data_IF_911683238812
#
_entry.id   IF_911683238812
#
_cell.length_a   1.000
_cell.length_b   1.000
_cell.length_c   1.000
_cell.angle_alpha   90.00
_cell.angle_beta   90.00
_cell.angle_gamma   90.00
#
_symmetry.space_group_name_H-M   'P 1'
#
loop_
_entity.id
_entity.type
_entity.pdbx_description
1 polymer ?
#
# COMPACT_ATOMS: atom_id res chain seq x y z
N UNK A 1 0.23 -11.00 -15.91
CA UNK A 1 -0.29 -10.82 -14.60
C UNK A 1 -0.27 -12.76 -13.86
N UNK A 2 0.17 -12.80 -12.92
CA UNK A 2 0.01 -13.99 -12.17
C UNK A 2 -1.57 -13.99 -11.58
N UNK A 3 -1.49 -13.47 -10.36
CA UNK A 3 -2.49 -12.81 -9.47
C UNK A 3 -2.39 -11.54 -9.30
N UNK A 4 -4.08 -10.59 -9.14
CA UNK A 4 -4.02 -9.91 -8.38
C UNK A 4 -5.78 -9.65 -7.62
N UNK A 5 -5.39 -9.70 -6.41
CA UNK A 5 -6.79 -9.34 -5.86
C UNK A 5 -6.94 -7.76 -5.39
N UNK A 6 -8.34 -7.34 -5.80
CA UNK A 6 -8.82 -6.02 -4.85
C UNK A 6 -9.97 -5.88 -4.18
N UNK A 7 -9.63 -5.58 -2.96
CA UNK A 7 -10.52 -5.38 -2.38
C UNK A 7 -11.86 -4.24 -2.76
N UNK A 8 -12.46 -4.37 -1.51
CA UNK A 8 -13.91 -3.24 -1.93
C UNK A 8 -13.35 -2.27 -1.37
N UNK A 9 -12.50 -1.99 -0.79
CA UNK A 9 -11.82 -0.28 -0.31
C UNK A 9 -10.64 -0.04 -1.29
N UNK A 10 -11.04 -0.40 -2.39
CA UNK A 10 -9.63 -0.40 -3.46
C UNK A 10 -8.04 -1.07 -3.01
N UNK A 11 -7.92 -1.60 -1.79
CA UNK A 11 -6.94 -2.37 -1.51
C UNK A 11 -6.50 -2.89 -2.59
N UNK A 12 -5.17 -3.37 -3.15
CA UNK A 12 -4.83 -4.18 -4.07
C UNK A 12 -3.13 -4.69 -3.39
N UNK A 13 -3.31 -5.91 -4.06
CA UNK A 13 -2.20 -6.98 -4.03
C UNK A 13 -2.04 -7.75 -5.07
N UNK A 14 -0.82 -7.34 -5.63
CA UNK A 14 -0.86 -8.50 -7.04
C UNK A 14 1.15 -9.08 -6.89
N UNK A 15 0.74 -10.10 -7.72
CA UNK A 15 1.90 -10.84 -8.26
C UNK A 15 2.06 -10.98 -9.39
N UNK A 16 3.37 -10.46 -10.07
CA UNK A 16 3.55 -11.02 -11.08
C UNK A 16 5.10 -10.71 -11.64
N UNK A 17 5.50 -12.12 -12.90
CA UNK A 17 6.83 -12.15 -13.01
C UNK A 17 6.62 -11.06 -15.11
N UNK A 18 6.17 -10.71 -15.27
CA UNK A 18 5.83 -9.69 -16.24
C UNK A 18 5.57 -8.56 -15.93
N UNK A 19 5.93 -7.73 -14.82
CA UNK A 19 6.08 -6.26 -14.42
C UNK A 19 6.64 -5.74 -15.73
N UNK A 20 7.39 -6.01 -16.73
CA UNK A 20 7.92 -5.55 -17.70
C UNK A 20 6.80 -5.31 -19.03
N UNK A 21 5.89 -5.97 -18.53
CA UNK A 21 4.74 -5.99 -20.02
C UNK A 21 3.41 -5.08 -19.61
N UNK A 22 3.62 -4.44 -18.63
CA UNK A 22 2.68 -3.56 -18.01
C UNK A 22 3.18 -2.22 -17.39
N UNK A 23 3.34 -1.64 -18.42
CA UNK A 23 3.44 0.24 -18.29
C UNK A 23 2.41 0.88 -17.39
N UNK A 24 1.23 0.28 -17.34
CA UNK A 24 0.54 0.79 -16.13
C UNK A 24 0.58 0.43 -14.59
N UNK A 25 0.65 -0.58 -14.41
CA UNK A 25 1.39 -1.22 -13.51
C UNK A 25 2.86 -0.61 -12.88
N UNK A 26 4.29 -0.28 -13.81
CA UNK A 26 5.03 0.72 -13.44
C UNK A 26 4.87 1.93 -12.93
N UNK A 27 4.08 2.46 -13.86
CA UNK A 27 3.77 3.70 -13.61
C UNK A 27 2.82 3.99 -12.76
N UNK A 28 2.23 2.91 -11.87
CA UNK A 28 1.08 3.62 -11.07
C UNK A 28 2.14 3.82 -9.72
N UNK A 29 1.28 5.18 -9.22
CA UNK A 29 2.60 5.74 -7.83
C UNK A 29 1.66 5.49 -6.81
N UNK A 30 0.76 4.34 -6.56
CA UNK A 30 -0.02 4.05 -5.51
C UNK A 30 0.29 2.32 -5.01
N UNK A 31 1.36 2.13 -5.83
CA UNK A 31 2.09 0.58 -5.24
C UNK A 31 3.78 1.05 -4.62
N UNK A 32 3.41 0.13 -3.60
CA UNK A 32 4.75 -0.05 -3.11
C UNK A 32 5.55 -1.49 -3.54
N UNK A 33 6.27 -1.71 -3.97
CA UNK A 33 6.64 -2.55 -4.57
C UNK A 33 8.41 -3.77 -4.67
N UNK A 34 8.27 -4.89 -4.29
CA UNK A 34 8.86 -5.93 -3.97
C UNK A 34 9.35 -6.17 -5.12
N UNK A 35 10.60 -6.11 -5.77
CA UNK A 35 11.44 -7.06 -7.18
C UNK A 35 12.58 -7.51 -6.56
N UNK A 36 12.27 -8.73 -6.99
CA UNK A 36 12.92 -9.98 -7.16
C UNK A 36 13.48 -10.75 -8.09
N UNK A 37 15.13 -10.80 -8.56
CA UNK A 37 15.64 -11.52 -8.95
C UNK A 37 15.86 -13.02 -8.90
N UNK A 38 15.08 -13.74 -9.05
CA UNK A 38 15.39 -15.48 -9.11
C UNK A 38 16.30 -16.12 -9.66
N UNK A 39 16.31 -15.69 -11.27
CA UNK A 39 17.70 -15.86 -11.71
C UNK A 39 17.87 -15.27 -12.47
N UNK A 40 19.03 -15.05 -13.26
CA UNK A 40 19.87 -14.08 -14.60
C UNK A 40 19.86 -12.79 -13.71
N UNK A 41 19.26 -11.91 -14.51
CA UNK A 41 19.49 -10.51 -14.26
C UNK A 41 18.49 -9.26 -15.01
N UNK A 42 18.29 -8.02 -14.12
CA UNK A 42 17.29 -7.24 -14.30
C UNK A 42 18.37 -5.86 -14.69
N UNK A 43 17.72 -5.04 -15.71
CA UNK A 43 18.90 -3.51 -15.72
C UNK A 43 16.97 -2.81 -15.73
N UNK A 44 16.89 -1.94 -14.52
CA UNK A 44 16.12 -1.15 -14.21
C UNK A 44 16.10 0.26 -14.08
N UNK A 45 15.46 1.08 -14.35
CA UNK A 45 15.44 2.54 -14.35
C UNK A 45 15.04 2.80 -12.81
N UNK A 46 15.43 3.68 -12.37
CA UNK A 46 14.66 4.29 -10.52
C UNK A 46 15.19 5.44 -10.38
N UNK A 47 14.24 6.47 -10.75
CA UNK A 47 14.46 8.05 -10.45
C UNK A 47 15.65 8.67 -11.74
N UNK A 48 15.42 8.18 -12.81
CA UNK A 48 16.31 8.23 -13.94
C UNK A 48 17.79 7.64 -13.65
N UNK A 49 17.90 6.81 -12.65
CA UNK A 49 19.19 6.06 -12.00
C UNK A 49 18.86 4.42 -12.50
N UNK A 50 19.88 4.44 -13.61
CA UNK A 50 20.07 2.79 -14.38
C UNK A 50 20.13 2.01 -12.85
N UNK A 51 20.12 0.98 -12.46
CA UNK A 51 20.39 -0.24 -11.56
C UNK A 51 20.51 -1.47 -12.44
N UNK A 52 21.68 -2.45 -12.24
CA UNK A 52 21.63 -3.81 -12.75
C UNK A 52 21.95 -4.93 -11.57
N UNK A 53 20.62 -5.41 -11.04
CA UNK A 53 20.07 -6.40 -10.29
C UNK A 53 21.02 -8.02 -10.99
N UNK A 54 21.19 -8.03 -10.37
CA UNK A 54 21.54 -9.71 -10.42
C UNK A 54 21.05 -10.78 -9.40
N UNK A 55 21.14 -11.84 -9.63
CA UNK A 55 20.12 -13.50 -9.16
C UNK A 55 20.60 -13.14 -7.71
N UNK A 56 19.46 -13.44 -7.25
CA UNK A 56 19.44 -13.31 -5.59
C UNK A 56 18.99 -11.78 -5.28
N UNK A 57 19.23 -11.07 -5.76
CA UNK A 57 19.00 -9.55 -5.70
C UNK A 57 17.31 -9.29 -5.38
N UNK A 58 16.90 -8.71 -4.14
CA UNK A 58 15.73 -8.23 -3.68
C UNK A 58 15.93 -6.32 -3.65
N UNK A 59 14.78 -5.75 -4.57
CA UNK A 59 15.05 -4.10 -4.07
C UNK A 59 13.29 -3.94 -3.76
N UNK A 60 12.97 -3.08 -2.71
CA UNK A 60 11.82 -2.08 -2.16
C UNK A 60 12.14 -0.83 -2.48
N UNK A 61 10.75 -0.54 -2.76
CA UNK A 61 10.20 0.49 -3.48
C UNK A 61 9.02 1.06 -2.95
N UNK A 62 9.41 2.57 -2.42
CA UNK A 62 7.84 3.08 -2.54
C UNK A 62 6.69 3.43 -3.34
N UNK A 63 6.04 3.97 -3.30
CA UNK A 63 4.66 4.44 -4.32
C UNK A 63 5.47 5.95 -4.82
N UNK A 64 6.29 6.73 -4.40
CA UNK A 64 7.20 7.69 -5.24
C UNK A 64 8.30 7.12 -6.26
N UNK A 65 8.94 6.14 -5.80
CA UNK A 65 9.62 6.18 -7.24
C UNK A 65 8.94 5.76 -8.74
N UNK A 66 9.73 6.15 -9.25
CA UNK A 66 9.25 5.89 -10.92
C UNK A 66 10.20 4.85 -11.32
N UNK A 67 9.61 4.08 -12.18
CA UNK A 67 10.28 2.95 -12.43
C UNK A 67 10.37 2.51 -13.88
N UNK A 68 11.02 2.02 -14.57
CA UNK A 68 11.18 1.37 -16.11
C UNK A 68 11.82 0.40 -15.77
N UNK A 69 11.27 -0.60 -16.34
CA UNK A 69 12.09 -1.70 -16.70
C UNK A 69 12.87 -1.28 -17.75
N UNK A 70 14.48 -1.99 -18.02
CA UNK A 70 14.63 -1.55 -19.15
C UNK A 70 15.40 -2.84 -20.31
N UNK A 71 15.37 -4.09 -19.39
CA UNK A 71 15.80 -5.30 -19.86
C UNK A 71 15.50 -6.37 -18.99
N UNK A 72 14.78 -7.40 -19.06
CA UNK A 72 14.64 -8.59 -17.80
C UNK A 72 15.59 -9.92 -18.99
N UNK A 73 16.24 -10.81 -18.16
CA UNK A 73 17.10 -11.73 -18.48
C UNK A 73 16.70 -12.74 -17.53
N UNK A 74 16.20 -13.74 -17.92
CA UNK A 74 15.90 -14.86 -16.60
C UNK A 74 14.38 -14.44 -16.01
N UNK A 75 14.49 -15.10 -14.85
CA UNK A 75 13.43 -15.11 -14.10
C UNK A 75 13.51 -13.97 -12.85
N UNK A 76 12.41 -13.12 -13.00
CA UNK A 76 11.69 -12.24 -11.70
C UNK A 76 10.77 -12.87 -10.99
N UNK A 77 10.70 -12.04 -9.81
CA UNK A 77 9.26 -12.29 -9.45
C UNK A 77 8.55 -10.84 -9.17
N UNK A 78 7.58 -10.12 -8.81
CA UNK A 78 7.17 -8.61 -8.47
C UNK A 78 6.39 -8.46 -7.72
N UNK A 79 6.05 -8.49 -6.31
CA UNK A 79 4.92 -8.20 -5.61
C UNK A 79 4.63 -6.78 -5.33
N UNK A 80 3.67 -6.18 -5.85
CA UNK A 80 2.97 -5.17 -5.35
C UNK A 80 1.95 -5.10 -4.15
N UNK A 81 1.41 -3.93 -3.95
CA UNK A 81 0.46 -3.50 -2.74
C UNK A 81 0.35 -2.25 -2.46
N UNK A 82 -0.61 -1.73 -2.11
CA UNK A 82 -1.12 -0.54 -1.93
C UNK A 82 -1.39 -0.12 -0.63
N UNK A 83 -1.30 1.33 0.34
CA UNK A 83 -1.55 1.47 1.47
C UNK A 83 -3.59 0.88 1.59
N UNK A 84 -4.07 0.59 0.91
CA UNK A 84 -5.50 0.45 1.24
C UNK A 84 -5.52 -0.82 1.65
N UNK A 85 -4.63 -1.70 0.94
CA UNK A 85 -4.65 -3.22 1.16
C UNK A 85 -4.16 -3.89 2.43
N UNK A 86 -2.88 -2.98 2.77
CA UNK A 86 -1.48 -3.06 4.13
C UNK A 86 -1.05 -1.73 3.97
N UNK A 87 -1.65 -0.56 5.17
CA UNK A 87 -0.82 0.31 5.40
C UNK A 87 0.41 -0.26 6.03
N UNK A 88 1.76 -0.05 6.03
CA UNK A 88 2.77 -0.23 6.67
C UNK A 88 2.99 0.65 7.33
N UNK A 89 2.47 1.95 7.56
CA UNK A 89 2.53 2.80 8.98
C UNK A 89 2.05 2.36 9.76
N UNK A 90 0.28 1.95 9.34
CA UNK A 90 -0.75 1.88 10.56
C UNK A 90 -0.27 0.06 11.00
N UNK A 91 0.42 -0.30 10.47
CA UNK A 91 0.56 -2.13 11.34
C UNK A 91 2.25 -1.54 11.80
N UNK A 92 2.56 -0.50 11.79
CA UNK A 92 4.14 -0.40 12.40
C UNK A 92 4.35 -0.98 14.26
N UNK A 93 3.28 -1.18 15.03
CA UNK A 93 3.76 -1.74 16.08
C UNK A 93 3.42 -3.38 15.96
N UNK A 94 3.13 -3.78 14.67
CA UNK A 94 3.56 -5.18 14.91
C UNK A 94 4.20 -5.66 14.08
N UNK A 95 4.97 -5.01 13.00
CA UNK A 95 6.01 -5.68 11.90
C UNK A 95 7.26 -4.67 12.28
N UNK A 96 7.05 -3.59 13.30
CA UNK A 96 8.41 -2.96 13.37
C UNK A 96 9.20 -2.61 12.25
N UNK A 97 8.56 -2.55 11.16
CA UNK A 97 9.76 -2.23 10.08
C UNK A 97 9.41 -0.96 9.67
N UNK A 98 9.16 0.18 10.43
CA UNK A 98 9.27 1.87 10.83
C UNK A 98 8.93 2.20 8.89
N UNK A 99 8.81 1.11 8.03
CA UNK A 99 9.02 1.93 6.58
C UNK A 99 10.28 1.57 6.58
N UNK A 100 10.80 1.26 6.99
CA UNK A 100 12.08 0.97 6.67
C UNK A 100 12.49 0.51 4.82
N UNK A 101 12.51 -0.67 4.69
CA UNK A 101 12.37 -1.09 3.46
C UNK A 101 12.19 -0.13 2.31
N UNK A 102 11.19 0.83 2.83
CA UNK A 102 10.51 1.76 1.52
C UNK A 102 10.95 2.93 1.96
N UNK A 103 11.69 3.58 2.90
CA UNK A 103 12.58 4.80 2.98
C UNK A 103 13.35 5.20 2.24
N UNK A 104 13.52 6.74 1.76
CA UNK A 104 14.71 7.48 0.86
C UNK A 104 14.28 7.35 -0.31
N UNK A 105 14.21 8.39 -1.04
CA UNK A 105 14.24 8.90 -2.50
C UNK A 105 15.24 8.85 -2.96
N UNK A 106 16.59 8.78 -2.07
CA UNK A 106 18.01 8.48 -2.96
C UNK A 106 18.62 7.33 -2.68
N UNK A 107 18.17 6.18 -1.97
CA UNK A 107 18.90 4.74 -2.06
C UNK A 107 17.48 4.11 -1.83
N UNK A 108 17.60 2.98 -2.47
CA UNK A 108 16.72 2.01 -2.90
C UNK A 108 17.14 0.80 -1.66
N UNK A 109 16.64 0.34 -1.64
CA UNK A 109 17.06 -0.36 -0.44
C UNK A 109 17.61 -2.09 -1.02
N UNK A 110 18.47 -2.55 -1.52
CA UNK A 110 18.92 -3.65 -1.92
C UNK A 110 19.57 -4.73 -1.26
N UNK A 111 18.72 -6.40 -1.30
CA UNK A 111 19.28 -7.20 -0.36
C UNK A 111 20.07 -8.24 -1.19
N UNK A 112 21.16 -8.62 -1.34
CA UNK A 112 21.48 -9.44 -1.42
C UNK A 112 21.37 -11.08 -0.79
N UNK A 113 20.49 -12.00 -0.86
CA UNK A 113 20.01 -12.69 -0.53
C UNK A 113 20.88 -14.08 -0.42
N UNK A 114 21.03 -14.90 0.59
CA UNK A 114 21.95 -16.23 0.80
C UNK A 114 20.88 -17.48 0.44
N UNK A 115 21.24 -18.12 0.24
CA UNK A 115 20.81 -19.78 -0.02
C UNK A 115 19.60 -19.95 0.98
N UNK A 116 19.60 -19.69 2.28
CA UNK A 116 18.76 -20.08 3.12
C UNK A 116 17.46 -19.15 2.79
N UNK A 117 18.06 -17.61 2.92
CA UNK A 117 16.88 -16.49 2.61
C UNK A 117 15.91 -16.45 1.39
N UNK A 118 16.98 -17.08 0.45
CA UNK A 118 16.13 -16.73 -0.58
C UNK A 118 15.04 -18.38 -0.82
N UNK A 119 15.62 -19.48 0.03
CA UNK A 119 14.46 -20.56 0.30
C UNK A 119 13.61 -20.12 1.18
N UNK A 120 13.66 -19.27 2.10
CA UNK A 120 13.22 -19.22 2.73
C UNK A 120 11.70 -18.03 2.68
N UNK A 121 12.53 -17.03 1.39
CA UNK A 121 11.50 -15.87 0.99
C UNK A 121 10.31 -17.09 -0.05
N UNK A 122 11.10 -18.13 -0.93
CA UNK A 122 9.98 -18.67 -2.18
C UNK A 122 9.15 -19.11 -1.17
N UNK A 123 9.44 -20.04 -0.38
CA UNK A 123 8.35 -20.60 0.58
C UNK A 123 7.35 -19.75 0.68
N UNK A 124 7.36 -18.38 1.68
CA UNK A 124 6.32 -17.45 1.25
C UNK A 124 5.28 -17.12 0.68
N UNK A 125 6.54 -16.85 -0.96
CA UNK A 125 5.71 -16.75 -2.21
C UNK A 125 5.30 -18.02 -2.68
N UNK A 126 5.26 -19.10 -2.35
CA UNK A 126 4.59 -20.20 -2.66
C UNK A 126 3.18 -20.70 -1.96
N UNK A 127 3.78 -20.08 -0.25
CA UNK A 127 2.47 -20.29 0.29
C UNK A 127 1.36 -18.66 -0.55
N UNK A 128 1.86 -18.14 -0.75
CA UNK A 128 1.18 -16.71 -1.05
C UNK A 128 0.05 -17.06 -2.46
N UNK A 129 0.92 -18.04 -3.44
CA UNK A 129 0.43 -18.12 -4.62
C UNK A 129 -0.59 -19.62 -4.09
N UNK A 130 -0.64 -20.20 -3.32
CA UNK A 130 -1.66 -20.85 -2.44
C UNK A 130 -2.67 -20.69 -2.33
N UNK A 131 -2.77 -19.31 -1.40
CA UNK A 131 -3.78 -18.64 -0.92
C UNK A 131 -4.37 -17.85 -2.19
N UNK A 132 -3.63 -17.72 -3.49
CA UNK A 132 -4.11 -16.74 -4.08
C UNK A 132 -5.61 -17.37 -5.03
N UNK A 133 -5.50 -19.05 -4.70
CA UNK A 133 -6.57 -19.71 -5.79
C UNK A 133 -7.72 -20.10 -5.14
N UNK A 134 -7.59 -19.62 -3.73
CA UNK A 134 -8.35 -19.63 -2.32
C UNK A 134 -9.73 -18.99 -2.57
N UNK A 135 -11.19 -19.10 -2.34
CA UNK A 135 -12.23 -18.25 -2.82
C UNK A 135 -13.31 -18.34 -1.80
N UNK A 136 -12.78 -17.42 -0.60
CA UNK A 136 -13.53 -17.86 0.76
C UNK A 136 -13.22 -16.20 1.63
N UNK A 137 -14.13 -15.83 2.41
CA UNK A 137 -14.06 -14.66 3.24
C UNK A 137 -12.85 -14.75 3.86
N UNK A 138 -11.68 -15.47 4.03
CA UNK A 138 -10.97 -15.30 4.78
C UNK A 138 -9.29 -14.67 4.34
N UNK A 139 -9.95 -15.20 2.55
CA UNK A 139 -8.62 -14.97 2.20
C UNK A 139 -7.89 -13.53 2.12
N UNK A 140 -8.56 -12.53 1.91
CA UNK A 140 -8.32 -10.84 2.44
C UNK A 140 -7.63 -11.12 3.06
N UNK A 141 -7.97 -11.57 4.63
CA UNK A 141 -7.24 -11.29 5.67
C UNK A 141 -5.28 -12.55 5.74
N UNK A 142 -5.59 -13.52 5.49
CA UNK A 142 -4.76 -14.32 5.03
C UNK A 142 -3.48 -14.03 4.10
N UNK A 143 -3.83 -13.34 2.93
CA UNK A 143 -3.09 -12.74 2.23
C UNK A 143 -2.14 -11.71 2.95
N UNK A 144 -3.30 -10.49 3.80
CA UNK A 144 -2.09 -9.98 4.68
C UNK A 144 -1.85 -10.27 5.61
N UNK A 145 -1.83 -11.69 6.27
CA UNK A 145 -0.92 -12.11 7.07
C UNK A 145 0.59 -12.59 6.24
N UNK A 146 0.41 -12.90 5.33
CA UNK A 146 1.33 -13.74 4.48
C UNK A 146 2.40 -12.44 3.53
N UNK A 147 1.92 -11.43 3.40
CA UNK A 147 2.66 -10.05 2.85
C UNK A 147 3.38 -9.80 4.52
N UNK A 148 2.64 -9.57 5.59
CA UNK A 148 3.04 -9.09 6.45
C UNK A 148 4.61 -10.03 6.78
N UNK A 149 4.18 -11.15 6.69
CA UNK A 149 5.19 -12.04 7.18
C UNK A 149 6.74 -11.73 6.14
N UNK A 150 6.11 -11.84 4.48
CA UNK A 150 7.03 -11.41 3.79
C UNK A 150 8.01 -9.54 4.25
N UNK A 151 7.26 -8.82 4.56
CA UNK A 151 8.33 -7.66 4.74
C UNK A 151 9.18 -7.55 6.19
N UNK A 152 8.31 -8.40 7.12
CA UNK A 152 9.53 -8.58 8.47
C UNK A 152 10.64 -9.42 8.44
N UNK A 153 10.26 -10.30 7.19
CA UNK A 153 11.61 -10.85 7.06
C UNK A 153 12.75 -10.49 6.33
N UNK A 154 12.29 -9.49 4.99
CA UNK A 154 13.04 -8.72 4.88
C UNK A 154 13.27 -7.60 5.40
N UNK A 155 12.63 -6.84 6.14
CA UNK A 155 13.47 -6.32 7.42
C UNK A 155 14.25 -6.53 8.37
N UNK A 156 14.03 -7.58 8.79
CA UNK A 156 15.36 -8.27 9.40
C UNK A 156 16.52 -8.66 8.90
N UNK A 157 16.22 -9.32 7.66
CA UNK A 157 17.42 -9.29 6.42
C UNK A 157 18.53 -8.01 6.36
N UNK A 158 17.42 -6.58 6.17
CA UNK A 158 18.43 -5.27 5.53
C UNK A 158 18.51 -4.97 7.31
N UNK A 159 18.09 -5.11 8.17
CA UNK A 159 18.52 -4.21 9.46
C UNK A 159 20.02 -5.12 10.00
N UNK A 160 20.41 -6.67 9.84
CA UNK A 160 21.59 -7.35 9.87
C UNK A 160 22.36 -6.82 8.95
N UNK A 161 22.27 -6.29 7.81
CA UNK A 161 23.71 -5.84 6.87
C UNK A 161 23.72 -4.29 6.86
N UNK A 162 22.86 -3.63 7.34
CA UNK A 162 23.53 -2.33 7.57
C UNK A 162 23.62 -2.23 9.21
N UNK A 163 24.84 -1.56 9.40
CA UNK A 163 25.27 -1.03 10.06
C UNK A 163 24.70 0.33 10.01
N UNK A 164 23.45 0.34 11.17
CA UNK A 164 22.22 1.59 10.85
C UNK A 164 23.18 2.61 11.99
N UNK A 165 23.41 3.81 11.35
CA UNK A 165 23.78 4.46 12.25
C UNK A 165 22.62 5.19 12.70
N UNK A 166 23.12 5.49 14.54
CA UNK A 166 22.05 5.76 15.58
C UNK A 166 21.41 6.67 15.34
N UNK A 167 21.53 7.82 14.85
CA UNK A 167 20.73 9.37 14.33
C UNK A 167 20.12 8.80 13.32
N UNK A 168 20.71 8.04 12.03
CA UNK A 168 19.15 7.62 11.30
C UNK A 168 17.82 6.82 12.13
N UNK A 169 18.38 5.79 12.75
CA UNK A 169 17.51 5.05 13.95
C UNK A 169 16.70 6.16 14.81
N UNK A 170 17.22 6.93 15.40
CA UNK A 170 16.14 8.49 16.42
C UNK A 170 15.15 9.22 15.20
N UNK A 171 15.49 8.87 13.78
CA UNK A 171 14.83 9.79 12.89
C UNK A 171 13.68 9.40 12.41
N UNK A 172 13.74 7.73 12.30
CA UNK A 172 12.60 6.72 11.76
C UNK A 172 11.41 6.78 13.00
N UNK A 173 12.74 6.38 14.18
CA UNK A 173 11.25 5.97 15.47
C UNK A 173 10.54 7.43 15.83
N UNK A 174 10.68 8.63 15.60
CA UNK A 174 10.08 9.81 15.91
C UNK A 174 9.09 9.94 14.43
N UNK A 175 9.47 9.58 13.19
CA UNK A 175 8.52 9.10 11.95
C UNK A 175 7.89 8.28 12.37
N UNK A 176 7.62 6.87 12.78
CA UNK A 176 7.24 6.14 13.75
C UNK A 176 6.02 6.20 14.16
N UNK A 177 6.52 7.10 15.16
CA UNK A 177 5.65 7.78 16.22
C UNK A 177 4.84 8.57 15.60
N UNK A 178 4.97 9.78 15.08
CA UNK A 178 4.08 10.67 14.52
C UNK A 178 3.36 9.91 14.20
N UNK A 179 3.24 8.10 13.17
CA UNK A 179 2.14 7.65 12.11
C UNK A 179 1.63 7.01 13.42
N UNK A 180 1.32 6.44 14.58
CA UNK A 180 1.16 5.99 15.49
C UNK A 180 -0.17 6.77 15.85
N UNK A 181 0.39 7.95 16.33
CA UNK A 181 -0.13 9.35 16.81
C UNK A 181 -1.16 9.39 15.95
N UNK A 182 -0.96 9.89 14.62
CA UNK A 182 -1.72 10.07 13.63
C UNK A 182 -3.08 9.21 13.63
N UNK A 183 -2.69 7.90 14.04
CA UNK A 183 -3.52 6.57 13.34
C UNK A 183 -4.76 7.28 14.85
N UNK A 184 -4.07 7.26 16.07
CA UNK A 184 -4.82 7.14 16.99
C UNK A 184 -5.73 8.65 17.50
N UNK A 185 -5.10 9.86 16.99
CA UNK A 185 -5.68 10.98 17.60
C UNK A 185 -6.09 11.81 16.30
N UNK A 186 -5.95 11.35 15.16
CA UNK A 186 -6.45 11.88 13.78
C UNK A 186 -8.01 12.79 13.47
N UNK A 187 -9.19 11.96 14.70
CA UNK A 187 -10.56 12.65 14.81
C UNK A 187 -10.42 13.77 15.55
N UNK A 188 -9.62 13.87 16.49
CA UNK A 188 -9.50 14.62 17.03
C UNK A 188 -8.24 16.16 16.83
N UNK A 189 -7.21 15.41 16.71
CA UNK A 189 -6.15 16.55 16.17
C UNK A 189 -6.00 16.48 14.54
N UNK A 190 -5.68 17.35 14.10
CA UNK A 190 -5.54 17.19 12.76
C UNK A 190 -4.40 18.45 12.27
N UNK A 191 -3.83 19.01 13.08
CA UNK A 191 -2.55 19.75 12.45
C UNK A 191 -1.21 19.29 12.89
N UNK A 192 -0.18 19.84 12.50
CA UNK A 192 0.89 19.33 12.57
C UNK A 192 1.57 19.92 14.58
N UNK A 193 0.91 20.97 14.46
CA UNK A 193 1.33 21.05 15.88
C UNK A 193 1.22 20.17 16.88
N UNK A 194 -0.17 19.96 16.95
CA UNK A 194 -0.21 18.99 17.77
C UNK A 194 0.56 17.63 17.81
N UNK A 195 0.69 17.37 16.69
CA UNK A 195 1.57 15.58 16.90
C UNK A 195 3.04 15.96 16.98
N UNK A 196 3.57 17.48 17.15
CA UNK A 196 4.83 18.13 17.29
C UNK A 196 4.80 18.21 18.46
N UNK A 197 4.07 18.72 19.47
CA UNK A 197 4.17 18.76 21.04
C UNK A 197 3.97 17.25 21.75
N UNK A 198 3.23 16.60 21.04
CA UNK A 198 3.18 14.94 21.12
C UNK A 198 4.51 14.29 21.49
N UNK A 199 5.30 14.85 20.07
CA UNK A 199 6.24 13.91 20.10
C UNK A 199 7.90 15.09 20.20
N UNK A 200 7.65 16.17 21.20
CA UNK A 200 8.57 16.92 22.13
C UNK A 200 9.66 17.63 21.08
N UNK A 201 8.82 17.84 19.70
CA UNK A 201 9.47 18.59 18.60
C UNK A 201 8.76 19.62 18.29
N UNK A 202 9.71 20.76 17.59
CA UNK A 202 8.84 21.47 16.84
C UNK A 202 8.13 20.83 15.47
N UNK A 203 7.28 21.99 14.72
CA UNK A 203 6.09 21.28 13.72
C UNK A 203 7.82 21.91 12.08
N UNK A 204 8.67 22.45 12.72
CA UNK A 204 9.52 22.66 12.10
C UNK A 204 10.19 21.54 11.79
N UNK A 205 10.94 21.24 12.43
CA UNK A 205 12.20 19.83 12.90
C UNK A 205 10.89 18.64 12.49
N UNK A 206 9.65 18.31 13.08
CA UNK A 206 8.93 17.26 11.93
C UNK A 206 9.53 17.36 10.34
N UNK A 207 8.76 18.49 9.82
CA UNK A 207 8.64 19.05 8.66
C UNK A 207 10.01 18.70 7.97
N UNK A 208 11.10 19.08 8.66
CA UNK A 208 12.65 18.89 7.79
C UNK A 208 12.79 17.53 8.05
N UNK A 209 12.55 16.68 9.32
CA UNK A 209 12.60 15.13 9.32
C UNK A 209 11.70 14.31 7.98
N UNK A 210 11.10 14.86 7.65
CA UNK A 210 10.04 14.16 6.95
C UNK A 210 10.61 14.05 5.43
N UNK A 211 11.00 15.66 5.17
CA UNK A 211 11.95 15.62 4.35
C UNK A 211 13.05 15.33 3.84
N UNK A 212 13.70 15.00 5.06
CA UNK A 212 15.10 14.36 4.95
C UNK A 212 14.91 12.99 4.42
N UNK A 213 13.74 12.68 4.94
CA UNK A 213 13.90 10.42 4.23
C UNK A 213 12.76 10.66 3.11
N UNK A 214 12.61 11.67 2.10
CA UNK A 214 11.57 12.11 1.05
C UNK A 214 10.08 11.31 1.36
N UNK A 215 9.34 11.58 2.37
CA UNK A 215 8.24 12.06 3.07
C UNK A 215 7.34 12.43 2.32
N UNK A 216 5.80 12.20 2.63
CA UNK A 216 4.71 13.34 2.25
C UNK A 216 5.09 14.20 3.07
N UNK A 217 4.73 15.01 3.43
CA UNK A 217 4.78 16.25 4.66
C UNK A 217 4.09 16.47 5.50
N UNK A 218 3.54 16.30 6.70
CA UNK A 218 3.24 15.04 8.10
C UNK A 218 1.57 16.34 8.07
N UNK A 219 1.68 17.32 7.37
CA UNK A 219 0.10 17.68 7.19
C UNK A 219 -0.90 16.94 6.43
N UNK A 220 0.38 16.51 5.11
CA UNK A 220 -0.37 15.78 4.59
C UNK A 220 -0.86 14.28 4.65
N UNK A 221 0.10 13.70 5.48
CA UNK A 221 -0.45 12.23 6.22
C UNK A 221 -1.27 12.50 7.03
N UNK A 222 -1.57 13.73 8.10
CA UNK A 222 -2.52 13.40 8.79
C UNK A 222 -4.09 13.82 7.69
N UNK A 223 -3.90 14.54 6.35
CA UNK A 223 -5.32 14.56 5.75
C UNK A 223 -5.44 13.20 5.32
N UNK A 224 -4.56 12.91 4.73
CA UNK A 224 -4.28 11.46 3.83
C UNK A 224 -5.26 10.01 4.49
N UNK A 225 -4.94 10.03 6.26
CA UNK A 225 -5.61 9.44 6.92
C UNK A 225 -6.63 9.77 7.89
N UNK A 226 -7.16 11.31 7.61
CA UNK A 226 -8.90 11.65 7.51
C UNK A 226 -9.46 10.97 6.51
N UNK A 227 -9.02 11.46 5.47
CA UNK A 227 -9.43 11.00 3.83
C UNK A 227 -9.99 9.57 3.83
N UNK A 228 -8.92 8.64 4.20
CA UNK A 228 -9.06 7.46 4.05
C UNK A 228 -10.42 6.86 5.08
N UNK A 229 -10.22 7.27 6.54
CA UNK A 229 -11.29 7.16 7.35
C UNK A 229 -12.70 7.72 6.35
N UNK A 230 -12.78 8.91 5.86
CA UNK A 230 -13.89 9.26 5.91
C UNK A 230 -14.76 8.83 4.43
N UNK A 231 -14.02 8.13 3.23
CA UNK A 231 -13.91 7.04 2.18
C UNK A 231 -14.39 5.80 3.05
N UNK A 232 -13.90 5.30 3.92
CA UNK A 232 -14.79 4.24 4.34
C UNK A 232 -16.01 4.77 4.70
N UNK A 233 -16.19 5.23 5.40
CA UNK A 233 -17.33 5.73 6.17
C UNK A 233 -18.66 5.82 5.41
N UNK A 234 -18.06 6.87 4.10
CA UNK A 234 -19.41 7.39 3.38
C UNK A 234 -19.27 5.78 2.24
N UNK A 235 -18.59 4.83 2.08
CA UNK A 235 -18.43 3.52 1.50
C UNK A 235 -19.36 2.34 2.21
N UNK A 236 -18.87 2.09 3.77
CA UNK A 236 -19.61 0.98 4.06
C UNK A 236 -20.84 1.42 5.34
N UNK A 237 -20.92 2.62 5.74
CA UNK A 237 -22.14 2.52 6.36
C UNK A 237 -23.18 3.85 5.79
N UNK A 238 -24.47 3.69 6.60
CA UNK A 238 -25.49 4.51 5.93
C UNK A 238 -25.37 6.09 6.85
N UNK A 239 -24.65 6.29 7.28
CA UNK A 239 -24.31 7.55 8.19
C UNK A 239 -24.49 8.57 6.83
N UNK A 240 -25.42 9.94 7.30
CA UNK A 240 -25.35 11.14 6.54
C UNK A 240 -24.01 12.05 6.67
N UNK A 241 -23.77 12.52 5.62
CA UNK A 241 -22.40 13.21 5.73
C UNK A 241 -22.23 14.12 6.82
N UNK A 242 -23.53 14.60 7.46
CA UNK A 242 -23.13 15.32 9.17
C UNK A 242 -22.42 14.48 10.09
N UNK A 243 -23.22 13.30 10.30
CA UNK A 243 -22.78 12.41 11.27
C UNK A 243 -21.56 11.96 11.19
N UNK A 244 -20.94 11.66 9.83
CA UNK A 244 -19.72 11.35 9.36
C UNK A 244 -18.66 12.65 9.43
N UNK A 245 -19.10 14.32 9.61
CA UNK A 245 -18.31 15.05 9.62
C UNK A 245 -17.99 15.03 11.07
N UNK A 246 -19.16 15.03 12.20
CA UNK A 246 -18.99 14.50 13.60
C UNK A 246 -18.13 13.52 14.26
N UNK A 247 -18.26 12.64 13.20
CA UNK A 247 -17.24 11.76 13.62
C UNK A 247 -16.09 11.58 13.58
N UNK A 248 -15.87 12.50 12.11
CA UNK A 248 -14.34 13.00 11.96
C UNK A 248 -13.96 13.81 12.91
N UNK A 249 -14.24 14.97 13.60
CA UNK A 249 -14.32 15.79 14.89
C UNK A 249 -14.06 17.45 13.47
N UNK A 250 -14.66 17.06 12.50
CA UNK A 250 -14.95 18.50 12.02
C UNK A 250 -15.80 19.31 12.37
N UNK A 251 -15.54 20.78 12.91
CA UNK A 251 -16.05 21.40 13.52
C UNK A 251 -17.89 21.82 12.50
N UNK A 252 -17.93 21.85 11.47
CA UNK A 252 -19.34 21.79 10.56
C UNK A 252 -18.88 20.68 9.37
N UNK A 253 -20.22 20.52 8.75
CA UNK A 253 -20.52 19.34 7.16
C UNK A 253 -19.59 20.86 6.29
N UNK A 254 -19.76 22.19 6.16
CA UNK A 254 -19.09 22.75 5.17
C UNK A 254 -17.56 22.58 5.27
N UNK A 255 -17.00 22.72 6.05
CA UNK A 255 -15.22 22.18 6.61
C UNK A 255 -14.87 21.21 5.88
N UNK A 256 -15.80 19.60 6.48
CA UNK A 256 -15.57 18.95 5.77
C UNK A 256 -15.74 18.37 4.54
N UNK A 257 -16.79 19.41 3.47
CA UNK A 257 -16.89 19.25 2.38
C UNK A 257 -15.79 19.25 1.96
N UNK A 258 -15.08 20.69 2.22
CA UNK A 258 -14.83 21.69 1.60
C UNK A 258 -13.36 20.29 1.41
N UNK A 259 -12.80 20.11 3.00
CA UNK A 259 -11.84 19.31 2.93
C UNK A 259 -11.91 18.11 2.02
N UNK A 260 -12.75 16.75 1.72
CA UNK A 260 -13.35 16.28 1.62
C UNK A 260 -13.04 16.40 -0.80
N UNK A 261 -13.78 17.37 -0.82
CA UNK A 261 -14.04 17.69 -2.35
C UNK A 261 -11.84 18.01 -2.70
N UNK A 262 -11.23 18.37 -1.93
CA UNK A 262 -9.35 19.01 -1.74
C UNK A 262 -8.73 17.80 -2.40
N UNK A 263 -9.62 17.01 -1.60
CA UNK A 263 -8.90 15.35 -1.25
C UNK A 263 -9.13 14.35 -2.30
N UNK A 264 -10.40 13.92 -2.91
CA UNK A 264 -10.79 13.35 -3.71
C UNK A 264 -11.50 14.12 -4.91
N UNK A 265 -11.26 15.42 -5.39
CA UNK A 265 -11.38 16.21 -6.47
C UNK A 265 -13.16 16.05 -7.05
N UNK A 266 -13.75 15.64 -5.83
CA UNK A 266 -15.60 14.82 -6.03
C UNK A 266 -15.95 15.73 -5.02
N UNK A 267 -17.54 15.78 -5.05
CA UNK A 267 -18.64 16.19 -4.14
C UNK A 267 -18.86 14.86 -3.37
N UNK A 268 -18.90 14.87 -2.03
CA UNK A 268 -19.49 14.06 -0.99
C UNK A 268 -20.85 13.11 -1.63
N UNK A 269 -21.52 14.06 -2.17
CA UNK A 269 -22.97 13.50 -2.85
C UNK A 269 -22.34 12.39 -4.44
N UNK A 270 -21.36 13.51 -5.45
CA UNK A 270 -20.94 12.51 -6.24
C UNK A 270 -20.20 11.45 -6.52
N UNK A 271 -19.83 11.15 -5.15
CA UNK A 271 -18.25 9.84 -4.20
C UNK A 271 -19.91 9.37 -4.16
N UNK A 272 -20.94 9.21 -3.50
CA UNK A 272 -22.17 7.80 -2.95
C UNK A 272 -22.36 7.83 -3.99
N UNK A 273 -22.82 8.66 -5.40
CA UNK A 273 -23.86 8.50 -6.24
C UNK A 273 -22.77 7.22 -7.14
N UNK A 274 -21.44 7.41 -7.15
CA UNK A 274 -20.80 6.95 -7.79
C UNK A 274 -20.90 5.17 -7.43
N UNK A 275 -21.05 5.16 -6.25
CA UNK A 275 -20.92 3.73 -5.26
C UNK A 275 -22.71 3.21 -6.20
N UNK A 276 -23.58 3.68 -6.29
CA UNK A 276 -24.64 3.47 -6.67
C UNK A 276 -24.82 2.75 -7.28
N UNK A 277 -23.99 3.17 -8.43
CA UNK A 277 -24.13 2.97 -9.92
C UNK A 277 -22.96 1.60 -10.17
N UNK A 278 -22.19 1.69 -9.37
CA UNK A 278 -21.09 0.51 -9.48
C UNK A 278 -22.09 -0.78 -9.33
N UNK A 279 -22.88 -0.31 -8.11
CA UNK A 279 -23.55 -1.67 -7.54
C UNK A 279 -24.26 -2.59 -8.36
N UNK A 280 -25.21 -1.48 -8.86
CA UNK A 280 -26.06 -1.47 -10.06
C UNK A 280 -25.71 -2.39 -10.95
N UNK A 281 -24.37 -1.88 -11.58
CA UNK A 281 -23.67 -2.62 -12.59
C UNK A 281 -23.51 -4.17 -12.17
N UNK A 282 -22.71 -4.10 -10.79
CA UNK A 282 -22.24 -5.52 -10.51
C UNK A 282 -23.65 -6.50 -10.33
N UNK A 283 -24.80 -5.76 -9.89
CA UNK A 283 -26.00 -6.37 -9.64
C UNK A 283 -26.32 -7.27 -10.94
N UNK A 284 -26.33 -6.21 -12.28
CA UNK A 284 -27.46 -6.49 -13.12
C UNK A 284 -26.14 -7.77 -14.20
N UNK A 285 -24.69 -7.38 -13.93
CA UNK A 285 -23.46 -8.28 -14.65
C UNK A 285 -23.96 -9.47 -13.80
N UNK A 286 -24.16 -10.02 -12.26
CA UNK A 286 -24.23 -11.17 -11.86
C UNK A 286 -25.40 -11.96 -12.01
N UNK A 287 -26.47 -10.82 -12.35
CA UNK A 287 -27.87 -11.54 -12.77
C UNK A 287 -28.02 -12.00 -14.45
N UNK A 288 -27.50 -11.60 -14.70
CA UNK A 288 -26.60 -12.30 -16.45
C UNK A 288 -26.12 -12.78 -16.66
N UNK A 289 -24.95 -13.61 -15.88
CA UNK A 289 -24.30 -14.35 -15.55
C UNK A 289 -24.94 -16.04 -15.16
N UNK A 290 -26.36 -15.82 -13.91
CA UNK A 290 -26.88 -16.83 -13.76
C UNK A 290 -27.62 -16.74 -14.76
N UNK A 291 -28.43 -15.85 -15.54
CA UNK A 291 -28.80 -16.08 -16.24
C UNK A 291 -28.40 -17.39 -17.61
N UNK A 292 -27.31 -16.90 -18.00
CA UNK A 292 -26.96 -17.52 -18.68
C UNK A 292 -26.31 -19.27 -18.38
N UNK A 293 -25.42 -19.11 -17.06
CA UNK A 293 -25.77 -20.63 -16.48
C UNK A 293 -26.53 -21.72 -16.44
N UNK A 294 -27.54 -20.68 -16.31
CA UNK A 294 -29.15 -21.68 -16.11
C UNK A 294 -29.93 -21.98 -17.72
N UNK A 295 -29.37 -21.04 -18.76
CA UNK A 295 -29.89 -21.48 -20.43
C UNK A 295 -28.23 -22.49 -20.49
N UNK A 296 -27.76 -22.44 -20.46
CA UNK A 296 -26.71 -23.77 -20.57
C UNK A 296 -27.06 -25.06 -20.13
N UNK A 297 -27.63 -25.07 -19.02
CA UNK A 297 -27.95 -26.15 -18.13
C UNK A 297 -29.08 -27.27 -18.83
N UNK A 298 -30.13 -25.75 -19.50
CA UNK A 298 -31.53 -26.59 -19.80
C UNK A 298 -31.43 -26.89 -21.66
N UNK A 299 -30.47 -26.08 -21.90
CA UNK A 299 -29.78 -27.02 -23.38
C UNK A 299 -28.87 -28.11 -23.49
N UNK A 300 -28.31 -28.33 -22.52
CA UNK A 300 -28.13 -29.95 -22.50
C UNK A 300 -28.15 -31.17 -21.84
N UNK A 301 -30.06 -30.65 -21.81
CA UNK A 301 -30.81 -31.91 -21.33
C UNK A 301 -32.05 -32.45 -22.44
N UNK A 302 -31.33 -31.55 -23.75
CA UNK A 302 -32.28 -31.85 -24.91
C UNK A 302 -31.15 -32.40 -25.69
#
# INVERSE_FOLDING_TARGET
>A
MEFQLKTRLDGTIALTSRFHEDAGLQRNKSFYKFIWVRHGSLDIEIDHVVMHLKENEIISLSPLHHVDMLRAEGDYLSLLFNSNFYCIYGHDNEVSCNGFLFHGSSNVMRLKLNPTESRLLEHIIETLREECTVRDNLQEEMLRILLKRFIIVCTRMARLRLEVDQERENGFDIIRQFYVLVDNHFKEKKQVQDYAEMLYRSPKTLSNLFSLYGLNSPLRIIHERVDAEARRLLLYTSKSAKEISEILGFEDLATFSRFFKKMNQKSISDFRRGRRRRRRRGREEGRKEKRREKGSIANSDS
#
